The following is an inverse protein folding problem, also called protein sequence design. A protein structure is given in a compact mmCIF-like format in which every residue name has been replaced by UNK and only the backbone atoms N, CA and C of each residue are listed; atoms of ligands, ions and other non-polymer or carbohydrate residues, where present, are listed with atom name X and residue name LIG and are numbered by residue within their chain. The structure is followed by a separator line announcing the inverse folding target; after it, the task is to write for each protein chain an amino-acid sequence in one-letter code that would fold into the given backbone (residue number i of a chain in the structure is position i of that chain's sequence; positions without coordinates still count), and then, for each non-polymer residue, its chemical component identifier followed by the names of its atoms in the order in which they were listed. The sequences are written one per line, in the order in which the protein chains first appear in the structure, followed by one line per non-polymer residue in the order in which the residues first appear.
data_IF_329811362861
#
_entry.id   IF_329811362861
#
_cell.length_a   1.000
_cell.length_b   1.000
_cell.length_c   1.000
_cell.angle_alpha   90.00
_cell.angle_beta   90.00
_cell.angle_gamma   90.00
#
_symmetry.space_group_name_H-M   'P 1'
#
loop_
_entity.id
_entity.type
_entity.pdbx_description
1 polymer ?
#
# COMPACT_ATOMS: atom_id res chain seq x y z
N UNK A 1 -29.90 -6.02 -13.77
CA UNK A 1 -28.56 -6.50 -13.35
C UNK A 1 -28.55 -6.77 -12.34
N UNK A 2 -28.11 -7.93 -12.09
CA UNK A 2 -27.37 -8.41 -10.43
C UNK A 2 -26.71 -7.24 -10.25
N UNK A 3 -26.91 -6.96 -8.61
CA UNK A 3 -26.03 -6.10 -8.06
C UNK A 3 -24.32 -6.45 -8.22
N UNK A 4 -23.89 -6.49 -8.95
CA UNK A 4 -22.32 -6.52 -8.55
C UNK A 4 -21.70 -6.02 -6.92
N UNK A 5 -21.45 -6.89 -5.98
CA UNK A 5 -20.95 -6.84 -4.87
C UNK A 5 -19.72 -6.27 -4.57
N UNK A 6 -19.69 -5.27 -3.80
CA UNK A 6 -18.53 -3.92 -3.88
C UNK A 6 -17.64 -4.52 -3.68
N UNK A 7 -18.04 -5.88 -2.50
CA UNK A 7 -17.14 -6.34 -2.12
C UNK A 7 -15.29 -7.21 -2.40
N UNK A 8 -14.52 -7.17 -2.02
CA UNK A 8 -13.26 -7.46 -2.36
C UNK A 8 -13.36 -9.10 -2.20
N UNK A 9 -12.96 -10.51 -2.73
CA UNK A 9 -12.52 -11.51 -2.35
C UNK A 9 -11.51 -12.07 -2.38
N UNK A 10 -10.88 -13.14 -1.34
CA UNK A 10 -10.10 -13.97 -2.01
C UNK A 10 -9.95 -15.54 -1.58
N UNK A 11 -9.78 -15.77 -2.68
CA UNK A 11 -10.15 -17.13 -3.08
C UNK A 11 -8.76 -18.05 -3.06
N UNK A 12 -9.06 -19.08 -2.24
CA UNK A 12 -8.09 -20.00 -1.96
C UNK A 12 -7.96 -21.43 -2.30
N UNK A 13 -9.06 -21.54 -2.97
CA UNK A 13 -9.26 -22.86 -3.56
C UNK A 13 -8.06 -23.80 -4.12
N UNK A 14 -7.50 -23.30 -4.71
CA UNK A 14 -6.46 -23.65 -5.74
C UNK A 14 -5.35 -24.04 -4.66
N UNK A 15 -5.00 -23.96 -3.51
CA UNK A 15 -4.13 -23.74 -2.49
C UNK A 15 -4.86 -25.58 -1.75
N UNK A 16 -6.05 -25.72 -2.24
CA UNK A 16 -6.01 -27.20 -1.53
C UNK A 16 -6.30 -28.42 -2.03
N UNK A 17 -5.69 -29.25 -1.21
CA UNK A 17 -6.01 -30.80 -1.99
C UNK A 17 -6.80 -31.76 -0.77
N UNK A 18 -7.43 -32.25 -1.76
CA UNK A 18 -8.30 -33.48 -1.33
C UNK A 18 -7.35 -34.69 0.16
N UNK A 19 -7.75 -35.14 0.92
CA UNK A 19 -7.05 -36.58 1.70
C UNK A 19 -6.66 -37.12 0.32
N UNK A 20 -7.37 -38.01 -0.13
CA UNK A 20 -7.33 -38.79 -1.46
C UNK A 20 -6.52 -38.10 -2.85
N UNK A 21 -6.41 -37.16 -2.78
CA UNK A 21 -5.57 -36.61 -4.30
C UNK A 21 -4.49 -37.12 -4.22
N UNK A 22 -4.23 -37.25 -5.89
CA UNK A 22 -3.01 -37.57 -6.05
C UNK A 22 -1.46 -37.10 -5.53
N UNK A 23 -1.00 -37.65 -5.16
CA UNK A 23 0.75 -37.21 -4.55
C UNK A 23 0.92 -35.93 -4.73
N UNK A 24 1.48 -35.48 -5.75
CA UNK A 24 1.77 -33.97 -5.88
C UNK A 24 1.13 -33.26 -5.57
N UNK A 25 -0.46 -33.43 -5.53
CA UNK A 25 -1.64 -32.60 -5.34
C UNK A 25 -1.64 -32.49 -3.39
N UNK A 26 -1.42 -33.70 -2.86
CA UNK A 26 -1.50 -33.42 -1.21
C UNK A 26 0.11 -32.85 -0.93
N UNK A 27 1.17 -33.48 -1.05
CA UNK A 27 2.27 -32.58 -1.32
C UNK A 27 2.53 -30.91 -1.40
N UNK A 28 1.48 -30.45 -2.23
CA UNK A 28 2.39 -29.15 -2.33
C UNK A 28 0.44 -28.29 -2.18
N UNK A 29 -0.01 -29.10 -1.93
CA UNK A 29 -1.43 -28.33 -1.02
C UNK A 29 -1.69 -27.88 0.41
N UNK A 30 -3.15 -27.72 0.73
CA UNK A 30 -3.43 -27.54 2.17
C UNK A 30 -4.23 -28.83 2.18
N UNK A 31 -4.23 -29.63 3.13
CA UNK A 31 -4.94 -30.56 3.87
C UNK A 31 -6.36 -30.14 4.60
N UNK A 32 -7.24 -30.25 4.17
CA UNK A 32 -8.38 -30.37 5.22
C UNK A 32 -8.22 -30.63 6.70
N UNK A 33 -7.70 -31.67 6.78
CA UNK A 33 -6.53 -32.06 8.64
C UNK A 33 -5.92 -30.71 9.26
N UNK A 34 -5.11 -29.82 7.96
CA UNK A 34 -4.26 -28.52 8.35
C UNK A 34 -5.58 -27.31 8.15
N UNK A 35 -6.75 -27.22 8.18
CA UNK A 35 -7.52 -25.86 7.96
C UNK A 35 -8.33 -26.38 9.62
N UNK A 36 -8.58 -28.01 9.80
CA UNK A 36 -8.86 -28.16 11.64
C UNK A 36 -7.90 -27.92 12.22
N UNK A 37 -6.52 -27.71 12.07
CA UNK A 37 -5.43 -27.21 13.12
C UNK A 37 -5.42 -25.80 13.04
N UNK A 38 -5.99 -25.39 12.16
CA UNK A 38 -5.78 -24.03 11.83
C UNK A 38 -6.88 -23.12 12.53
N UNK A 39 -8.14 -23.24 12.35
CA UNK A 39 -9.27 -22.81 12.38
C UNK A 39 -9.06 -21.94 14.34
N UNK A 40 -9.19 -22.77 15.24
CA UNK A 40 -9.00 -22.39 16.08
C UNK A 40 -7.98 -21.54 16.61
N UNK A 41 -6.67 -21.43 15.51
CA UNK A 41 -5.89 -20.33 16.28
C UNK A 41 -5.95 -18.73 15.52
N UNK A 42 -6.42 -19.17 14.43
CA UNK A 42 -6.93 -17.62 13.89
C UNK A 42 -8.14 -17.38 14.28
N UNK A 43 -8.73 -17.78 15.20
CA UNK A 43 -9.96 -17.27 16.16
C UNK A 43 -9.58 -16.62 17.04
N UNK A 44 -7.71 -17.13 18.02
CA UNK A 44 -7.19 -16.97 18.52
C UNK A 44 -6.77 -15.41 18.42
N UNK A 45 -5.94 -15.72 17.34
CA UNK A 45 -5.40 -14.20 16.86
C UNK A 45 -6.33 -13.30 16.50
N UNK A 46 -7.62 -13.27 15.54
CA UNK A 46 -8.46 -12.24 15.49
C UNK A 46 -8.56 -11.43 17.12
N UNK A 47 -9.27 -12.92 18.45
CA UNK A 47 -9.46 -11.94 19.51
C UNK A 47 -8.44 -11.40 19.94
N UNK A 48 -6.79 -11.72 20.02
CA UNK A 48 -6.06 -11.12 20.17
C UNK A 48 -5.73 -9.65 19.72
N UNK A 49 -5.59 -9.58 17.93
CA UNK A 49 -5.63 -7.74 17.41
C UNK A 49 -7.04 -7.23 18.02
N UNK A 50 -8.11 -7.85 18.56
CA UNK A 50 -9.40 -7.02 19.22
C UNK A 50 -9.11 -6.36 20.58
N UNK A 51 -8.43 -7.44 21.15
CA UNK A 51 -8.19 -7.10 22.38
C UNK A 51 -6.78 -5.83 22.50
N UNK A 52 -6.16 -6.42 21.82
CA UNK A 52 -5.08 -5.28 21.70
C UNK A 52 -5.23 -3.64 21.46
N UNK A 53 -6.31 -3.71 20.35
CA UNK A 53 -7.15 -2.60 19.83
C UNK A 53 -8.10 -1.69 21.19
N UNK A 54 -8.63 -2.73 22.11
CA UNK A 54 -9.11 -2.29 22.87
C UNK A 54 -7.99 -1.93 24.43
N UNK A 55 -7.04 -2.66 24.49
CA UNK A 55 -6.15 -2.56 25.13
C UNK A 55 -5.30 -0.87 24.49
N UNK A 56 -4.73 -0.40 23.24
CA UNK A 56 -4.90 0.86 23.19
C UNK A 56 -5.66 1.75 23.18
N UNK A 57 -6.65 1.40 22.72
CA UNK A 57 -8.05 2.65 23.00
C UNK A 57 -8.06 3.29 24.85
N UNK A 58 -8.12 2.11 25.51
CA UNK A 58 -8.61 2.25 26.96
C UNK A 58 -7.46 3.00 27.22
N UNK A 59 -5.80 2.52 26.97
CA UNK A 59 -4.52 3.12 27.83
C UNK A 59 -4.12 2.06 28.64
N UNK A 60 -4.47 0.68 28.54
CA UNK A 60 -4.44 -0.20 29.48
C UNK A 60 -2.45 -0.65 29.26
N UNK A 61 -2.09 -1.24 30.34
CA UNK A 61 -1.20 -2.00 30.08
C UNK A 61 -1.17 -3.26 29.13
N UNK A 62 0.14 -3.11 28.65
CA UNK A 62 0.36 -4.30 27.74
C UNK A 62 1.42 -5.16 27.80
N UNK A 63 2.03 -6.23 28.13
CA UNK A 63 3.28 -6.76 28.24
C UNK A 63 4.09 -6.57 27.47
N UNK A 64 5.56 -6.52 27.76
CA UNK A 64 6.52 -5.74 26.87
C UNK A 64 6.83 -6.27 25.46
N UNK A 65 6.49 -7.58 25.99
CA UNK A 65 6.67 -8.27 23.92
C UNK A 65 6.01 -7.89 23.09
N UNK A 66 4.53 -7.10 23.77
CA UNK A 66 3.68 -6.52 22.65
C UNK A 66 3.83 -4.85 22.88
N UNK A 67 4.89 -4.71 22.95
CA UNK A 67 5.60 -3.31 22.77
C UNK A 67 6.51 -2.76 21.72
N UNK A 68 6.36 -1.91 20.76
CA UNK A 68 5.53 -1.43 20.98
C UNK A 68 3.84 -1.72 20.32
N UNK A 69 2.90 -1.47 20.66
CA UNK A 69 1.26 -1.72 20.59
C UNK A 69 0.98 -0.55 19.37
N UNK A 70 1.35 -0.40 18.58
CA UNK A 70 0.96 0.05 17.45
C UNK A 70 -0.79 0.32 16.92
N UNK A 71 -1.42 -0.83 17.69
CA UNK A 71 -3.08 -1.30 17.65
C UNK A 71 -3.91 -0.02 16.98
N UNK A 72 -3.68 1.62 16.71
CA UNK A 72 -4.71 2.31 16.59
C UNK A 72 -4.96 2.42 15.04
N UNK A 73 -3.81 1.92 14.40
CA UNK A 73 -4.48 2.01 13.06
C UNK A 73 -5.94 0.71 12.59
N UNK A 74 -6.21 0.19 13.37
CA UNK A 74 -7.42 -0.77 13.05
C UNK A 74 -8.67 0.08 13.55
N UNK A 75 -8.93 0.81 14.11
CA UNK A 75 -10.49 1.45 14.11
C UNK A 75 -10.02 2.83 13.57
N UNK A 76 -8.76 3.19 13.00
CA UNK A 76 -9.01 4.33 12.43
C UNK A 76 -9.85 4.78 11.40
N UNK A 77 -10.59 4.13 10.49
CA UNK A 77 -11.32 4.34 9.78
C UNK A 77 -12.20 4.86 9.78
N UNK A 78 -13.27 3.83 10.89
CA UNK A 78 -14.40 4.28 11.26
C UNK A 78 -14.28 5.34 12.38
N UNK A 79 -13.09 5.61 13.26
CA UNK A 79 -13.27 6.98 13.88
C UNK A 79 -13.10 8.42 13.02
N UNK A 80 -12.44 8.30 11.86
CA UNK A 80 -12.15 9.59 10.55
C UNK A 80 -13.75 9.50 10.33
N UNK A 81 -14.38 8.72 9.52
CA UNK A 81 -16.19 8.47 9.63
C UNK A 81 -16.76 9.47 10.58
N UNK A 82 -16.99 9.10 11.57
CA UNK A 82 -17.35 9.24 12.55
C UNK A 82 -16.95 10.64 13.71
N UNK A 83 -16.68 9.93 14.54
CA UNK A 83 -15.93 10.96 15.86
C UNK A 83 -15.07 11.35 15.56
N UNK A 84 -13.91 11.82 14.69
CA UNK A 84 -12.80 12.15 14.02
C UNK A 84 -12.46 12.55 13.15
N UNK A 85 -14.12 13.54 12.53
CA UNK A 85 -14.55 13.54 10.88
C UNK A 85 -13.70 15.20 10.56
N UNK A 86 -14.06 16.06 11.57
CA UNK A 86 -13.42 17.18 11.68
C UNK A 86 -11.43 16.93 11.06
N UNK A 87 -11.05 16.23 10.98
CA UNK A 87 -9.99 15.88 10.67
C UNK A 87 -9.75 15.56 8.95
N UNK A 88 -10.42 14.78 8.31
CA UNK A 88 -11.06 14.58 6.78
C UNK A 88 -11.61 15.63 6.12
N UNK A 89 -12.46 16.81 6.81
CA UNK A 89 -12.66 17.95 6.17
C UNK A 89 -11.90 18.96 6.43
N UNK A 90 -10.91 18.54 7.06
CA UNK A 90 -9.85 19.89 7.11
C UNK A 90 -8.59 19.49 6.71
N UNK A 91 -8.39 18.14 5.65
CA UNK A 91 -7.74 17.25 4.76
C UNK A 91 -8.27 17.77 3.73
N UNK A 92 -9.83 17.65 3.24
CA UNK A 92 -10.43 17.96 2.19
C UNK A 92 -10.04 19.49 1.39
N UNK A 93 -10.64 20.50 2.63
CA UNK A 93 -10.46 21.82 2.74
C UNK A 93 -9.02 22.45 2.75
N UNK A 94 -7.91 21.49 2.65
CA UNK A 94 -6.23 22.23 2.82
C UNK A 94 -5.77 21.48 1.03
N UNK A 95 -6.16 19.87 0.79
CA UNK A 95 -6.12 19.67 -0.69
C UNK A 95 -6.78 20.76 -1.54
N UNK A 96 -8.41 20.92 -1.51
CA UNK A 96 -8.79 22.21 -2.28
C UNK A 96 -8.06 23.70 -2.62
N UNK A 97 -7.59 23.53 -1.28
CA UNK A 97 -7.19 25.34 -1.60
C UNK A 97 -5.55 24.88 -2.19
N UNK A 98 -5.12 24.12 -2.00
CA UNK A 98 -3.77 23.42 -2.50
C UNK A 98 -3.69 23.40 -4.27
N UNK A 99 -4.97 22.70 -4.27
CA UNK A 99 -5.17 22.28 -5.85
C UNK A 99 -5.76 24.01 -6.44
N UNK A 100 -6.51 24.63 -5.77
CA UNK A 100 -6.63 26.12 -6.28
C UNK A 100 -5.51 27.24 -6.79
N UNK A 101 -4.83 26.85 -5.92
CA UNK A 101 -3.32 27.74 -5.55
C UNK A 101 -1.95 27.12 -6.42
N UNK A 102 -2.02 25.89 -7.21
CA UNK A 102 -1.01 25.45 -7.24
C UNK A 102 -1.33 24.22 -8.48
N UNK A 103 -0.32 24.35 -9.44
CA UNK A 103 -0.39 23.27 -10.44
C UNK A 103 0.93 21.90 -10.24
N UNK A 104 1.41 22.19 -9.14
CA UNK A 104 2.57 20.98 -9.05
C UNK A 104 2.83 20.97 -7.13
N UNK A 105 3.02 19.46 -6.87
CA UNK A 105 2.86 19.44 -5.20
C UNK A 105 3.77 18.71 -5.38
N UNK A 106 4.93 18.70 -4.27
CA UNK A 106 5.87 17.63 -4.24
C UNK A 106 6.06 17.30 -2.68
N UNK A 107 5.60 16.18 -2.65
CA UNK A 107 5.89 15.28 -1.29
C UNK A 107 6.50 14.97 -0.82
N UNK A 108 7.38 15.03 0.21
CA UNK A 108 8.72 14.62 0.94
C UNK A 108 8.51 13.46 1.64
N UNK A 109 8.88 12.92 2.08
CA UNK A 109 8.86 11.61 3.04
C UNK A 109 9.16 10.12 2.41
N UNK A 110 9.66 9.08 3.28
CA UNK A 110 10.14 7.63 3.12
C UNK A 110 9.54 6.94 3.46
N UNK A 111 9.47 6.01 3.23
CA UNK A 111 8.97 4.24 3.74
C UNK A 111 7.68 4.55 3.39
N UNK A 112 7.04 4.25 4.95
CA UNK A 112 5.46 4.78 5.11
C UNK A 112 4.97 6.38 4.79
N UNK A 113 5.57 7.50 5.07
CA UNK A 113 5.62 8.64 4.50
C UNK A 113 5.28 8.80 3.12
N UNK A 114 5.68 7.67 2.66
CA UNK A 114 5.47 7.94 0.54
C UNK A 114 4.52 6.91 0.36
N UNK A 115 4.69 5.57 0.76
CA UNK A 115 5.06 4.50 -0.50
C UNK A 115 3.06 4.65 -0.47
N UNK A 116 2.32 4.66 0.99
CA UNK A 116 0.86 4.36 0.54
C UNK A 116 0.61 5.73 -0.47
N UNK A 117 0.78 6.77 -0.11
CA UNK A 117 0.57 8.12 -0.79
C UNK A 117 0.68 7.43 -2.47
N UNK A 118 1.89 6.94 -2.52
CA UNK A 118 2.32 6.81 -4.43
C UNK A 118 1.25 5.89 -4.61
N UNK A 119 0.71 4.91 -3.99
CA UNK A 119 0.11 3.57 -4.18
C UNK A 119 -1.59 4.01 -4.61
N UNK A 120 -1.79 4.94 -3.96
CA UNK A 120 -3.35 5.73 -4.27
C UNK A 120 -3.14 6.52 -5.48
N UNK A 121 -2.25 7.08 -5.67
CA UNK A 121 -1.83 8.13 -7.14
C UNK A 121 -1.95 7.22 -8.08
N UNK A 122 -0.97 5.90 -8.27
CA UNK A 122 -0.79 5.13 -9.64
C UNK A 122 -1.95 4.19 -9.59
N UNK A 123 -2.87 3.65 -8.39
CA UNK A 123 -3.98 3.05 -8.75
C UNK A 123 -5.30 3.78 -9.29
N UNK A 124 -5.25 4.85 -8.51
CA UNK A 124 -6.83 5.78 -8.70
C UNK A 124 -6.45 6.52 -9.54
N UNK A 125 -5.47 7.25 -10.03
CA UNK A 125 -5.67 8.23 -11.13
C UNK A 125 -5.29 8.14 -12.29
N UNK A 126 -5.33 8.84 -13.46
CA UNK A 126 -4.89 8.17 -14.51
C UNK A 126 -3.07 7.40 -14.75
N UNK A 127 -3.09 6.78 -15.57
CA UNK A 127 -1.41 5.98 -15.36
C UNK A 127 -0.82 7.14 -15.74
N UNK A 128 -1.07 8.62 -16.51
CA UNK A 128 -0.33 9.93 -17.17
C UNK A 128 -1.10 10.93 -16.88
N UNK A 129 -0.99 11.02 -15.17
CA UNK A 129 -1.74 11.78 -14.89
C UNK A 129 -0.44 13.23 -15.08
N UNK A 130 0.53 12.98 -14.52
CA UNK A 130 1.38 14.35 -14.63
C UNK A 130 1.70 14.40 -16.16
N UNK A 131 1.36 14.14 -17.17
CA UNK A 131 1.61 14.51 -18.18
C UNK A 131 0.45 14.89 -19.28
N UNK A 132 -1.18 14.57 -18.53
CA UNK A 132 -1.85 15.47 -18.92
C UNK A 132 -2.14 17.03 -18.29
N UNK A 133 -3.06 18.12 -19.48
CA UNK A 133 -2.91 18.75 -19.56
C UNK A 133 -4.15 19.11 -17.75
N UNK A 134 -3.68 20.35 -17.09
CA UNK A 134 -4.62 20.72 -16.01
C UNK A 134 -6.15 20.44 -16.60
N UNK A 135 -7.06 20.64 -17.15
CA UNK A 135 -8.01 20.53 -17.50
C UNK A 135 -8.86 18.71 -17.52
N UNK A 136 -7.38 17.93 -17.83
CA UNK A 136 -8.05 16.50 -17.94
C UNK A 136 -7.49 16.14 -16.70
N UNK A 137 -6.75 16.89 -16.16
CA UNK A 137 -7.13 16.41 -14.37
C UNK A 137 -7.68 16.35 -13.46
N UNK A 138 -9.00 17.26 -14.68
CA UNK A 138 -9.87 17.53 -13.45
C UNK A 138 -9.09 19.10 -12.30
N UNK A 139 -8.54 19.64 -12.93
CA UNK A 139 -8.25 20.81 -11.83
C UNK A 139 -7.25 20.30 -10.89
N UNK A 140 -6.91 19.74 -10.96
CA UNK A 140 -5.60 18.84 -9.83
C UNK A 140 -4.18 18.73 -10.27
N UNK A 141 -3.74 18.92 -9.30
CA UNK A 141 -1.92 19.93 -9.67
C UNK A 141 -1.60 17.97 -9.67
N UNK A 142 -0.55 18.16 -10.42
CA UNK A 142 1.32 16.90 -10.91
C UNK A 142 1.38 16.97 -9.38
N UNK A 143 1.47 15.75 -9.15
CA UNK A 143 2.40 14.98 -7.60
C UNK A 143 3.41 14.80 -8.30
N UNK A 144 4.67 14.93 -7.15
CA UNK A 144 5.86 14.13 -7.59
C UNK A 144 6.17 13.98 -6.11
N UNK A 145 7.36 12.55 -6.30
CA UNK A 145 7.29 12.70 -4.27
C UNK A 145 9.08 12.10 -4.35
N UNK A 146 9.34 12.80 -3.36
CA UNK A 146 10.87 12.94 -3.11
C UNK A 146 11.20 12.85 -1.87
N UNK A 147 12.64 12.73 -1.13
CA UNK A 147 12.86 12.62 0.11
C UNK A 147 13.12 11.18 0.45
N UNK A 148 13.09 10.53 -0.58
CA UNK A 148 13.02 9.01 -0.13
C UNK A 148 14.08 8.05 -0.64
N UNK A 149 15.19 9.14 -1.09
CA UNK A 149 16.31 8.61 -1.21
C UNK A 149 16.76 10.47 -1.29
N UNK A 150 18.49 9.82 -1.70
CA UNK A 150 19.51 10.57 -1.11
C UNK A 150 20.45 10.60 -2.79
N UNK A 151 19.63 10.72 -3.78
CA UNK A 151 19.89 10.72 -5.40
C UNK A 151 20.02 11.80 -5.60
N UNK A 152 21.62 12.54 -5.79
CA UNK A 152 21.54 13.70 -6.42
C UNK A 152 21.03 14.12 -7.16
N UNK A 153 20.74 13.08 -8.35
CA UNK A 153 20.51 13.55 -9.78
C UNK A 153 19.58 13.37 -10.34
N UNK A 154 18.36 12.95 -9.24
CA UNK A 154 16.77 12.48 -9.38
C UNK A 154 16.40 13.94 -8.95
N UNK A 155 17.11 14.22 -7.44
CA UNK A 155 16.96 16.21 -6.74
C UNK A 155 17.17 16.85 -7.90
N UNK A 156 18.28 17.03 -8.38
CA UNK A 156 18.54 17.85 -9.36
C UNK A 156 17.47 17.96 -10.54
N UNK A 157 16.96 17.00 -10.94
CA UNK A 157 16.09 16.54 -11.95
C UNK A 157 14.56 17.10 -11.89
N UNK A 158 14.26 16.96 -10.14
CA UNK A 158 12.98 17.36 -9.95
C UNK A 158 13.41 19.10 -9.84
N UNK A 159 14.14 19.50 -9.20
CA UNK A 159 14.10 21.07 -9.12
C UNK A 159 14.35 21.84 -11.08
N UNK A 160 15.03 20.92 -11.77
CA UNK A 160 14.95 21.39 -13.20
C UNK A 160 13.81 21.37 -13.42
N UNK A 161 12.76 20.54 -13.25
CA UNK A 161 10.71 20.68 -13.53
C UNK A 161 10.46 21.63 -12.70
N UNK A 162 10.91 22.22 -12.06
CA UNK A 162 10.72 23.14 -10.89
C UNK A 162 10.54 24.97 -10.96
N UNK A 163 11.92 24.78 -12.18
CA UNK A 163 12.76 26.25 -12.32
C UNK A 163 11.63 26.91 -13.22
N UNK A 164 12.07 28.39 -12.76
CA UNK A 164 11.01 29.24 -13.71
C UNK A 164 9.07 28.88 -13.28
N UNK A 165 8.87 27.52 -12.43
CA UNK A 165 7.54 27.63 -11.94
C UNK A 165 7.49 28.52 -10.29
N UNK A 166 6.35 29.08 -10.33
CA UNK A 166 6.13 29.97 -9.45
C UNK A 166 4.67 29.11 -8.57
N UNK A 167 4.41 27.84 -9.41
CA UNK A 167 3.01 27.70 -8.73
C UNK A 167 3.19 25.91 -7.78
N UNK A 168 3.77 26.44 -7.21
CA UNK A 168 4.31 24.65 -6.72
C UNK A 168 4.13 24.60 -5.18
N UNK A 169 3.83 23.92 -4.41
CA UNK A 169 4.05 23.97 -2.89
C UNK A 169 4.51 22.50 -2.24
N UNK A 170 4.65 22.29 -1.03
CA UNK A 170 5.86 21.59 -0.31
C UNK A 170 4.57 20.98 0.77
N UNK A 171 4.33 19.07 0.64
CA UNK A 171 3.94 18.48 1.97
C UNK A 171 5.44 17.64 1.88
N UNK A 172 5.69 18.19 3.35
CA UNK A 172 6.54 17.40 3.76
C UNK A 172 6.30 16.28 5.00
N UNK A 173 6.51 15.42 5.35
CA UNK A 173 5.86 13.74 6.37
C UNK A 173 7.44 13.49 6.36
N UNK A 174 7.29 13.87 8.16
CA UNK A 174 7.72 12.73 9.20
C UNK A 174 7.48 12.28 10.62
N UNK A 175 7.51 11.38 11.06
CA UNK A 175 6.84 11.62 11.86
C UNK A 175 7.73 12.08 13.54
N UNK A 176 8.87 11.68 13.48
CA UNK A 176 9.65 12.14 14.22
C UNK A 176 10.46 13.71 13.20
N UNK A 177 10.17 13.74 12.59
CA UNK A 177 11.36 14.92 12.09
C UNK A 177 12.88 14.67 11.98
N UNK A 178 13.36 13.47 12.29
CA UNK A 178 14.64 13.35 12.10
C UNK A 178 15.34 12.55 11.37
N UNK A 179 14.33 11.98 10.31
CA UNK A 179 15.12 10.84 9.09
C UNK A 179 15.81 12.12 8.27
N UNK A 180 16.27 11.62 8.32
CA UNK A 180 17.96 12.29 7.54
C UNK A 180 17.42 12.81 6.03
N UNK A 181 17.44 11.73 5.17
CA UNK A 181 16.88 11.90 4.19
C UNK A 181 15.76 12.76 3.39
N UNK A 182 14.85 12.56 4.19
CA UNK A 182 13.51 13.68 4.50
C UNK A 182 13.84 14.85 4.45
N UNK A 183 14.60 15.08 5.62
CA UNK A 183 14.66 16.36 6.52
C UNK A 183 15.86 17.28 5.40
N UNK A 184 16.72 16.69 4.75
CA UNK A 184 18.19 16.99 3.72
C UNK A 184 17.17 17.85 2.69
N UNK A 185 16.22 16.54 1.73
CA UNK A 185 15.40 17.20 0.94
C UNK A 185 14.63 18.18 1.13
N UNK A 186 13.71 18.37 2.54
CA UNK A 186 12.99 19.65 3.08
C UNK A 186 13.95 20.77 2.92
N UNK A 187 15.14 20.72 3.28
CA UNK A 187 15.73 22.01 3.33
C UNK A 187 16.50 22.56 2.07
N UNK A 188 16.79 21.65 1.08
CA UNK A 188 16.69 21.67 -0.68
C UNK A 188 15.28 22.31 -1.08
N UNK A 189 14.42 22.18 -1.05
CA UNK A 189 13.26 22.33 -1.76
C UNK A 189 12.44 23.14 -1.18
N UNK A 190 12.69 23.32 0.27
CA UNK A 190 12.38 24.92 1.01
C UNK A 190 12.88 26.08 0.69
N UNK A 191 14.05 25.79 0.72
CA UNK A 191 15.21 27.01 -0.09
C UNK A 191 14.84 27.60 -1.84
N UNK A 192 14.15 26.73 -2.61
CA UNK A 192 13.66 26.61 -3.70
C UNK A 192 12.79 27.39 -3.79
N UNK A 193 11.61 27.11 -2.92
CA UNK A 193 10.34 27.53 -2.75
C UNK A 193 10.36 28.98 -2.28
N UNK A 194 11.18 28.74 -1.38
CA UNK A 194 11.53 30.33 -0.21
C UNK A 194 12.22 31.52 -1.57
N UNK A 195 12.85 30.95 -2.15
CA UNK A 195 13.16 31.94 -3.47
C UNK A 195 11.91 32.16 -4.20
N UNK A 196 11.22 31.25 -4.88
CA UNK A 196 10.33 31.55 -5.78
C UNK A 196 9.19 32.65 -4.99
N UNK A 197 9.02 32.23 -3.55
CA UNK A 197 8.21 33.01 -3.02
C UNK A 197 9.31 34.31 -2.17
N UNK A 198 9.83 34.75 -1.95
CA UNK A 198 10.74 36.17 -2.48
C UNK A 198 10.16 37.30 -1.83
N UNK A 199 9.43 37.36 -2.50
CA UNK A 199 8.61 38.61 -2.09
C UNK A 199 6.71 38.72 -1.12
N UNK A 200 6.50 37.22 -0.81
CA UNK A 200 5.63 37.17 -0.77
C UNK A 200 5.81 35.77 0.76
N UNK A 201 5.90 36.18 1.90
CA UNK A 201 6.23 35.08 2.93
C UNK A 201 4.80 34.54 3.50
N UNK A 202 3.71 34.91 2.55
CA UNK A 202 2.55 34.92 3.41
C UNK A 202 2.26 33.78 2.29
N UNK A 203 2.55 33.64 0.84
CA UNK A 203 2.45 32.73 0.08
C UNK A 203 3.95 31.04 0.40
N UNK A 204 4.67 31.42 0.72
CA UNK A 204 5.51 30.40 1.23
C UNK A 204 4.64 29.88 2.44
N UNK A 205 4.24 30.43 3.37
CA UNK A 205 3.47 29.87 4.54
C UNK A 205 2.55 28.98 4.00
N UNK A 206 1.42 29.38 2.94
CA UNK A 206 0.42 28.87 2.66
C UNK A 206 0.46 27.11 1.88
N UNK A 207 2.02 27.50 1.22
CA UNK A 207 2.37 26.33 0.11
C UNK A 207 3.56 25.21 0.70
N UNK A 208 3.57 25.31 2.18
CA UNK A 208 4.10 24.38 3.11
C UNK A 208 3.33 23.81 3.96
N UNK A 209 3.20 22.14 3.93
CA UNK A 209 2.24 21.61 4.83
C UNK A 209 2.85 20.28 5.08
N UNK A 210 3.47 20.88 6.60
CA UNK A 210 4.09 19.28 6.95
C UNK A 210 2.59 18.46 8.13
N UNK A 211 3.27 17.40 8.42
CA UNK A 211 2.72 15.97 8.41
C UNK A 211 3.40 15.50 9.72
N UNK A 212 3.41 15.34 10.38
CA UNK A 212 4.67 15.30 11.36
C UNK A 212 3.87 14.87 12.84
N UNK A 213 4.59 14.50 13.92
CA UNK A 213 4.14 13.85 15.64
C UNK A 213 4.00 15.43 15.78
N UNK A 214 2.86 15.04 17.16
CA UNK A 214 2.38 16.19 17.73
C UNK A 214 3.54 17.14 18.83
N UNK A 215 4.54 16.05 18.77
CA UNK A 215 6.27 16.65 19.60
C UNK A 215 7.27 15.99 18.40
N UNK A 216 8.47 17.13 18.00
CA UNK A 216 9.42 16.75 17.63
C UNK A 216 10.21 17.40 16.35
N UNK A 217 10.97 17.40 16.03
CA UNK A 217 11.89 18.35 15.19
C UNK A 217 11.11 19.17 14.27
N UNK A 218 10.79 18.49 13.69
CA UNK A 218 9.58 18.81 12.46
C UNK A 218 8.88 20.08 12.76
N UNK A 219 8.00 19.48 13.76
CA UNK A 219 7.10 20.60 14.06
C UNK A 219 7.97 21.80 14.88
N UNK A 220 8.93 21.55 15.64
CA UNK A 220 9.90 22.32 16.10
C UNK A 220 9.83 23.43 14.53
N UNK A 221 10.33 23.04 14.20
CA UNK A 221 11.14 23.51 12.50
C UNK A 221 10.08 24.13 12.04
N UNK A 222 8.78 23.82 11.81
CA UNK A 222 7.51 24.13 11.68
C UNK A 222 7.31 25.50 11.85
N UNK A 223 7.18 25.66 12.99
CA UNK A 223 6.63 26.64 14.14
C UNK A 223 7.87 27.82 13.99
N UNK A 224 8.96 27.28 14.40
CA UNK A 224 9.95 28.15 13.74
C UNK A 224 10.10 29.08 12.51
N UNK A 225 9.52 28.56 11.53
CA UNK A 225 9.46 28.99 10.33
C UNK A 225 8.04 29.91 9.90
N UNK A 226 7.12 29.83 11.08
CA UNK A 226 5.71 30.73 11.04
C UNK A 226 4.87 29.70 10.67
N UNK A 227 5.24 28.90 9.86
CA UNK A 227 4.05 27.56 9.31
C UNK A 227 2.47 27.73 10.45
N UNK A 228 1.37 27.96 9.72
CA UNK A 228 0.51 28.09 10.26
C UNK A 228 -0.11 26.26 11.03
N UNK A 229 -0.88 26.10 12.01
CA UNK A 229 -0.69 25.00 12.85
C UNK A 229 -2.29 24.68 11.94
N UNK A 230 -3.20 25.53 11.49
CA UNK A 230 -4.12 24.89 10.71
C UNK A 230 -3.45 24.32 9.52
N UNK A 231 -2.28 24.31 8.71
CA UNK A 231 -1.86 23.84 7.61
C UNK A 231 -1.24 22.25 7.86
N UNK A 232 -0.42 22.61 9.61
CA UNK A 232 0.31 20.99 9.77
C UNK A 232 -1.22 19.98 10.43
N UNK A 233 -0.48 18.58 10.26
CA UNK A 233 -1.36 17.58 10.72
C UNK A 233 -0.73 16.97 11.32
N UNK A 234 -1.86 15.86 12.37
CA UNK A 234 -0.77 14.87 12.99
C UNK A 234 -0.69 13.65 12.38
N UNK A 235 0.65 12.96 12.64
CA UNK A 235 0.00 11.89 12.56
C UNK A 235 0.05 11.41 13.99
N UNK A 236 -1.18 10.58 14.07
CA UNK A 236 -1.64 9.91 15.02
C UNK A 236 -0.61 8.48 16.16
N UNK A 237 -0.25 9.03 17.36
CA UNK A 237 0.10 7.69 18.02
C UNK A 237 -0.08 6.43 17.75
N UNK A 238 0.11 5.60 18.17
CA UNK A 238 -0.13 4.13 18.28
C UNK A 238 -0.34 3.67 16.17
N UNK A 239 0.22 4.53 15.41
CA UNK A 239 -0.14 4.21 14.04
C UNK A 239 1.33 4.22 13.49
N UNK A 240 1.74 3.36 13.09
CA UNK A 240 3.24 2.85 12.69
C UNK A 240 3.34 3.07 11.36
N UNK A 241 4.73 4.17 10.68
CA UNK A 241 4.93 4.39 9.55
C UNK A 241 3.81 4.01 8.16
N UNK A 242 4.20 2.17 8.49
CA UNK A 242 3.60 1.03 7.44
C UNK A 242 1.70 1.05 6.99
N UNK A 243 1.61 1.83 8.79
CA UNK A 243 0.80 1.38 8.75
C UNK A 243 -0.79 2.98 8.70
N UNK A 244 0.20 3.70 8.18
CA UNK A 244 -0.39 5.44 8.40
C UNK A 244 -1.13 5.62 7.32
N UNK A 245 -1.55 4.97 5.98
CA UNK A 245 -2.25 5.10 4.57
C UNK A 245 -3.38 6.15 4.62
N UNK A 246 -3.73 5.31 5.93
CA UNK A 246 -5.21 6.09 6.48
C UNK A 246 -5.22 7.35 7.43
N UNK A 247 -4.22 7.70 7.60
CA UNK A 247 -3.77 8.99 8.21
C UNK A 247 -3.72 10.19 7.65
N UNK A 248 -3.42 11.33 7.63
CA UNK A 248 -3.20 12.48 6.70
C UNK A 248 -1.91 12.10 5.79
N UNK A 249 -1.32 11.41 6.42
CA UNK A 249 -0.03 10.51 5.39
C UNK A 249 -0.51 10.14 4.24
N UNK A 250 -1.21 9.50 4.16
CA UNK A 250 -1.86 9.12 2.50
C UNK A 250 -2.94 9.90 2.47
N UNK A 251 -4.14 10.66 3.29
CA UNK A 251 -4.94 11.06 2.84
C UNK A 251 -5.31 12.46 2.58
N UNK A 252 -4.16 12.95 2.32
CA UNK A 252 -3.88 14.46 2.10
C UNK A 252 -3.54 14.55 0.75
N UNK A 253 -2.60 13.66 -0.13
CA UNK A 253 -1.89 13.19 -1.27
C UNK A 253 -3.21 13.03 -1.67
N UNK A 254 -3.82 11.82 -1.62
CA UNK A 254 -5.29 11.47 -1.97
C UNK A 254 -6.14 12.86 -2.35
N UNK A 255 -6.17 13.43 -1.47
CA UNK A 255 -7.62 14.53 -1.51
C UNK A 255 -6.74 15.69 -1.94
N UNK A 256 -5.72 16.09 -2.36
CA UNK A 256 -4.86 17.01 -3.55
C UNK A 256 -5.49 16.46 -4.96
N UNK A 257 -4.66 15.10 -5.11
CA UNK A 257 -5.60 14.35 -5.92
C UNK A 257 -6.33 14.22 -6.59
N UNK A 258 -7.48 14.58 -6.35
CA UNK A 258 -8.95 14.76 -5.76
C UNK A 258 -9.70 13.31 -6.00
N UNK A 259 -8.99 12.36 -5.17
CA UNK A 259 -9.17 10.87 -4.66
C UNK A 259 -10.37 11.12 -3.70
N UNK A 260 -11.70 10.09 -3.83
CA UNK A 260 -12.54 10.26 -2.70
C UNK A 260 -11.58 9.82 -1.73
N UNK A 261 -11.50 10.52 -0.44
CA UNK A 261 -11.05 10.05 0.78
C UNK A 261 -11.91 9.75 1.57
N UNK A 262 -13.26 9.91 1.39
CA UNK A 262 -14.41 8.95 2.10
C UNK A 262 -14.57 7.82 2.16
N UNK A 263 -15.07 7.44 0.48
CA UNK A 263 -14.68 6.28 0.17
C UNK A 263 -13.72 5.03 0.55
N UNK A 264 -12.77 5.59 -0.12
CA UNK A 264 -11.36 5.13 0.62
C UNK A 264 -11.34 4.73 2.15
N UNK A 265 -11.97 5.28 2.80
CA UNK A 265 -12.04 5.00 4.67
C UNK A 265 -13.37 4.25 4.64
N UNK A 266 -14.22 4.28 4.06
CA UNK A 266 -15.48 3.70 4.02
C UNK A 266 -15.19 1.82 3.33
N UNK A 267 -14.36 1.74 2.89
CA UNK A 267 -13.49 0.46 1.99
C UNK A 267 -13.16 -0.41 3.02
N UNK A 268 -11.91 0.79 4.02
CA UNK A 268 -11.53 0.02 4.76
C UNK A 268 -11.88 -0.41 6.58
N UNK A 269 -13.29 0.55 6.46
CA UNK A 269 -14.42 0.23 7.69
C UNK A 269 -15.08 -1.43 7.26
N UNK A 270 -15.31 -1.01 5.74
CA UNK A 270 -16.24 -2.64 5.54
C UNK A 270 -15.13 -3.60 5.66
N UNK A 271 -14.08 -3.75 5.54
CA UNK A 271 -12.79 -4.66 5.76
C UNK A 271 -12.80 -5.13 7.32
N UNK A 272 -12.80 -4.41 8.14
CA UNK A 272 -13.04 -4.34 9.42
C UNK A 272 -13.95 -5.19 10.41
N UNK A 273 -15.42 -4.45 9.34
CA UNK A 273 -16.80 -5.56 9.69
C UNK A 273 -16.54 -6.67 9.55
N UNK A 274 -15.68 -7.09 8.84
CA UNK A 274 -15.96 -8.53 8.31
C UNK A 274 -14.95 -9.04 8.91
N UNK A 275 -13.72 -8.27 9.36
CA UNK A 275 -12.67 -9.04 10.44
C UNK A 275 -13.59 -9.45 11.26
N UNK A 276 -14.18 -8.40 12.13
CA UNK A 276 -14.89 -8.78 13.60
C UNK A 276 -16.00 -9.78 13.37
N UNK A 277 -17.13 -9.94 11.71
CA UNK A 277 -17.80 -10.83 12.06
C UNK A 277 -18.16 -11.97 11.58
N UNK A 278 -16.86 -12.35 10.43
CA UNK A 278 -16.99 -13.18 8.96
C UNK A 278 -16.69 -14.75 9.99
N UNK A 279 -16.80 -15.83 9.50
CA UNK A 279 -16.09 -17.11 9.73
C UNK A 279 -14.70 -16.49 9.40
N UNK A 280 -13.76 -17.65 10.38
CA UNK A 280 -12.21 -17.58 10.23
C UNK A 280 -11.81 -17.95 8.75
N UNK A 281 -12.52 -18.50 7.78
CA UNK A 281 -12.16 -18.89 6.81
C UNK A 281 -12.62 -18.18 5.13
N UNK A 282 -13.87 -17.70 5.73
CA UNK A 282 -14.53 -16.70 4.73
C UNK A 282 -13.70 -14.86 4.80
N UNK A 283 -13.30 -14.94 5.94
CA UNK A 283 -12.72 -13.28 6.32
C UNK A 283 -11.34 -13.63 5.55
N UNK A 284 -11.53 -12.54 4.54
CA UNK A 284 -10.25 -12.74 3.67
C UNK A 284 -8.85 -12.00 4.60
N UNK A 285 -8.79 -10.97 5.27
CA UNK A 285 -7.50 -10.69 6.33
C UNK A 285 -7.28 -12.45 7.03
N UNK A 286 -8.20 -13.42 7.72
CA UNK A 286 -7.58 -14.54 8.19
C UNK A 286 -7.18 -15.62 7.65
N UNK A 287 -8.16 -15.72 6.54
CA UNK A 287 -7.88 -16.64 5.20
C UNK A 287 -6.47 -16.18 4.72
N UNK A 288 -6.48 -15.12 4.48
CA UNK A 288 -5.16 -15.11 3.62
C UNK A 288 -4.01 -15.11 4.43
N UNK A 289 -3.96 -14.74 6.02
CA UNK A 289 -2.72 -15.09 6.57
C UNK A 289 -2.49 -16.60 7.42
N UNK A 290 -3.78 -16.90 7.42
CA UNK A 290 -3.76 -18.59 7.70
C UNK A 290 -3.52 -19.70 6.18
N UNK A 291 -3.32 -19.16 5.17
CA UNK A 291 -2.64 -19.71 4.13
C UNK A 291 -1.58 -19.63 3.81
N UNK A 292 -1.44 -18.74 4.38
CA UNK A 292 0.49 -17.92 4.18
C UNK A 292 1.27 -18.54 5.35
N UNK A 293 0.52 -18.37 6.49
CA UNK A 293 1.00 -19.41 7.36
C UNK A 293 1.11 -21.32 7.06
N UNK A 294 0.27 -21.83 6.78
CA UNK A 294 0.25 -22.92 6.29
C UNK A 294 1.45 -23.28 4.99
N UNK A 295 1.48 -22.59 4.56
CA UNK A 295 1.92 -22.29 3.08
C UNK A 295 3.66 -22.39 3.66
N UNK A 296 3.66 -21.60 4.32
CA UNK A 296 5.37 -21.41 4.73
C UNK A 296 5.64 -22.51 5.82
N UNK A 297 4.83 -23.04 7.01
CA UNK A 297 5.10 -24.03 7.84
C UNK A 297 4.99 -25.51 7.20
N UNK A 298 3.95 -25.93 6.66
CA UNK A 298 4.00 -27.25 5.30
C UNK A 298 4.72 -27.35 4.15
N UNK A 299 4.82 -26.45 3.66
CA UNK A 299 5.39 -26.48 2.54
C UNK A 299 6.89 -25.45 2.12
N UNK A 300 7.37 -24.90 3.08
CA UNK A 300 7.91 -24.10 3.03
C UNK A 300 8.40 -22.69 1.92
N UNK A 301 6.97 -22.28 1.72
CA UNK A 301 6.82 -21.18 0.88
C UNK A 301 7.30 -19.94 1.25
N UNK A 302 8.91 -19.52 1.73
CA UNK A 302 9.33 -18.97 2.53
C UNK A 302 9.40 -17.23 1.69
N UNK A 303 8.84 -17.04 0.95
CA UNK A 303 8.81 -16.03 -0.18
C UNK A 303 7.25 -15.65 -0.68
N UNK A 304 6.57 -14.34 -0.38
CA UNK A 304 5.58 -14.11 -0.58
C UNK A 304 5.24 -13.60 -1.44
N UNK A 305 4.82 -13.63 -2.73
CA UNK A 305 4.58 -13.21 -4.27
C UNK A 305 3.43 -12.34 -4.24
N UNK A 306 3.29 -11.15 -4.13
CA UNK A 306 1.97 -10.39 -4.66
C UNK A 306 2.28 -10.29 -6.11
N UNK A 307 1.36 -11.23 -6.90
CA UNK A 307 1.64 -11.17 -8.51
C UNK A 307 0.22 -10.01 -8.71
N UNK A 308 0.49 -8.94 -9.25
CA UNK A 308 -0.30 -7.82 -9.73
C UNK A 308 -0.46 -8.38 -11.06
N UNK A 309 -1.97 -8.02 -11.66
CA UNK A 309 -2.40 -7.87 -13.14
C UNK A 309 -2.84 -6.58 -13.33
N UNK A 310 -1.86 -6.00 -13.59
CA UNK A 310 -1.86 -4.19 -14.00
C UNK A 310 -0.91 -3.51 -13.45
N UNK A 311 -0.63 -3.05 -13.99
CA UNK A 311 0.69 -1.72 -13.80
C UNK A 311 0.17 -1.30 -12.97
N UNK A 312 -0.74 -0.15 -12.73
CA UNK A 312 -1.50 0.28 -11.38
C UNK A 312 -1.54 0.07 -10.01
N UNK A 313 -1.20 -1.50 -10.40
CA UNK A 313 -1.04 -2.03 -9.00
C UNK A 313 0.25 -2.10 -8.46
N UNK A 314 1.33 -1.68 -9.11
CA UNK A 314 2.93 -1.90 -9.24
C UNK A 314 2.67 -1.35 -7.55
N UNK A 315 2.67 0.20 -7.60
CA UNK A 315 2.93 0.49 -6.04
C UNK A 315 2.12 -0.07 -4.49
N UNK A 316 1.03 -0.63 -5.20
CA UNK A 316 0.24 -1.50 -3.81
C UNK A 316 1.22 -2.18 -3.95
N UNK A 317 2.07 -3.40 -4.64
CA UNK A 317 3.04 -4.55 -4.09
C UNK A 317 4.00 -3.75 -3.35
N UNK A 318 4.53 -3.12 -3.78
CA UNK A 318 5.84 -2.23 -2.99
C UNK A 318 5.38 -1.63 -1.98
N UNK A 319 4.40 -1.45 -1.45
CA UNK A 319 3.82 -1.00 -0.18
C UNK A 319 3.47 -2.40 0.66
N UNK A 320 3.07 -3.00 0.31
CA UNK A 320 2.58 -4.51 0.94
C UNK A 320 4.44 -5.35 1.18
N UNK A 321 5.47 -5.30 0.29
CA UNK A 321 6.54 -5.39 0.43
C UNK A 321 7.27 -4.92 1.34
N UNK A 322 7.04 -3.41 2.11
CA UNK A 322 7.52 -2.74 3.28
C UNK A 322 6.95 -2.99 4.38
N UNK A 323 5.41 -3.35 4.20
CA UNK A 323 4.15 -3.71 4.90
C UNK A 323 4.84 -5.09 5.49
N UNK A 324 4.52 -6.24 4.91
CA UNK A 324 5.21 -7.58 5.47
C UNK A 324 6.38 -7.45 5.80
N UNK A 325 7.76 -6.81 5.18
CA UNK A 325 9.01 -7.43 5.35
C UNK A 325 9.44 -6.57 6.66
N UNK A 326 8.87 -5.06 7.32
CA UNK A 326 9.56 -4.23 8.57
C UNK A 326 8.33 -5.50 9.32
N UNK A 327 7.24 -5.66 9.55
CA UNK A 327 6.65 -6.12 10.44
C UNK A 327 6.67 -8.09 10.90
N UNK A 328 6.89 -8.46 9.59
CA UNK A 328 7.37 -9.88 10.17
C UNK A 328 9.14 -10.23 9.96
N UNK A 329 9.72 -9.92 9.42
CA UNK A 329 11.45 -10.05 9.08
C UNK A 329 12.22 -10.11 10.24
N UNK A 330 11.62 -10.11 11.72
CA UNK A 330 12.36 -10.16 12.74
C UNK A 330 12.47 -12.03 13.32
N UNK A 331 13.55 -11.88 14.26
CA UNK A 331 14.11 -12.72 14.87
C UNK A 331 14.57 -14.26 13.80
N UNK A 332 15.01 -13.82 12.83
CA UNK A 332 15.26 -14.87 11.95
C UNK A 332 13.88 -15.43 11.03
N UNK A 333 12.67 -14.88 11.45
CA UNK A 333 10.85 -15.39 10.71
C UNK A 333 10.98 -14.55 9.90
N UNK A 334 9.37 -14.96 9.47
CA UNK A 334 8.99 -13.72 8.46
C UNK A 334 9.45 -14.28 6.56
N UNK A 335 8.67 -14.50 5.96
CA UNK A 335 8.17 -14.53 4.70
C UNK A 335 9.18 -13.66 3.97
N UNK A 336 9.66 -13.53 2.62
CA UNK A 336 10.44 -12.27 2.30
C UNK A 336 9.23 -12.20 0.96
N UNK A 337 8.66 -10.64 0.92
CA UNK A 337 7.90 -10.43 -0.06
C UNK A 337 8.14 -10.23 -1.24
N UNK A 338 7.56 -9.98 -2.06
CA UNK A 338 8.65 -9.90 -3.73
C UNK A 338 6.92 -9.71 -4.49
N UNK A 339 7.16 -8.48 -5.23
CA UNK A 339 6.04 -7.88 -6.22
C UNK A 339 6.60 -8.20 -7.12
N UNK A 340 5.46 -8.67 -8.30
CA UNK A 340 5.60 -9.12 -9.39
C UNK A 340 4.51 -8.21 -10.12
N UNK A 341 4.62 -7.78 -11.62
CA UNK A 341 3.29 -6.94 -12.42
C UNK A 341 3.60 -7.76 -13.12
N UNK A 342 2.17 -8.37 -13.58
CA UNK A 342 2.00 -9.35 -15.36
C UNK A 342 1.03 -8.12 -15.86
N UNK A 343 1.16 -8.49 -17.06
CA UNK A 343 2.03 -10.11 -17.85
C UNK A 343 3.76 -9.19 -18.29
N UNK A 344 4.29 -7.95 -17.69
CA UNK A 344 5.49 -7.67 -17.87
C UNK A 344 6.31 -8.67 -17.19
N UNK A 345 6.30 -9.20 -16.21
CA UNK A 345 6.56 -10.12 -14.95
C UNK A 345 6.91 -11.53 -15.16
N UNK A 346 5.89 -12.05 -16.42
CA UNK A 346 6.00 -13.13 -17.21
C UNK A 346 6.95 -13.38 -18.08
N UNK A 347 7.58 -12.17 -18.77
CA UNK A 347 8.70 -12.60 -19.52
C UNK A 347 9.73 -12.49 -18.91
N UNK A 348 10.12 -12.42 -17.74
CA UNK A 348 11.31 -12.56 -16.68
C UNK A 348 10.90 -13.84 -15.13
N UNK A 349 10.19 -13.21 -14.72
CA UNK A 349 10.36 -14.10 -13.58
C UNK A 349 9.35 -15.48 -13.06
N UNK A 350 8.39 -15.57 -15.11
CA UNK A 350 7.56 -16.61 -14.86
C UNK A 350 8.22 -17.79 -15.33
N UNK A 351 9.62 -17.96 -15.99
CA UNK A 351 10.62 -19.06 -15.86
C UNK A 351 11.04 -19.74 -14.53
N UNK A 352 11.06 -18.82 -13.49
CA UNK A 352 11.26 -19.27 -12.51
C UNK A 352 10.03 -19.57 -11.52
N UNK A 353 9.02 -19.22 -11.61
CA UNK A 353 7.80 -19.04 -11.12
C UNK A 353 7.05 -20.46 -11.56
N UNK A 354 7.62 -20.75 -13.16
CA UNK A 354 6.84 -22.11 -13.55
C UNK A 354 7.93 -23.25 -12.98
N UNK A 355 9.13 -23.41 -13.51
CA UNK A 355 10.62 -24.25 -13.23
C UNK A 355 11.30 -24.40 -11.97
N UNK A 356 10.99 -23.28 -11.28
CA UNK A 356 12.31 -22.81 -9.99
C UNK A 356 11.51 -23.56 -8.97
N UNK A 357 12.84 -23.10 -7.79
CA UNK A 357 12.45 -23.55 -6.74
C UNK A 357 10.99 -23.34 -6.01
N UNK A 358 10.12 -24.59 -5.15
CA UNK A 358 9.02 -24.49 -4.80
C UNK A 358 9.02 -23.79 -3.13
N UNK A 359 9.49 -22.73 -2.72
CA UNK A 359 9.38 -22.26 -1.63
C UNK A 359 8.44 -20.82 -1.99
N UNK A 360 7.86 -20.95 -2.59
CA UNK A 360 7.35 -19.22 -3.19
C UNK A 360 5.40 -19.71 -2.96
N UNK A 361 4.82 -18.68 -2.38
CA UNK A 361 3.28 -18.77 -2.29
C UNK A 361 3.52 -17.62 -3.13
N UNK A 362 2.08 -17.68 -4.21
CA UNK A 362 2.02 -16.48 -5.21
C UNK A 362 0.21 -15.98 -5.13
N UNK A 363 0.19 -14.99 -4.90
CA UNK A 363 -1.29 -14.28 -4.71
C UNK A 363 -1.67 -13.67 -5.00
N UNK A 364 -1.94 -13.89 -6.50
CA UNK A 364 -2.76 -12.29 -7.57
C UNK A 364 -3.79 -11.33 -6.93
N UNK A 365 -3.07 -10.63 -7.49
CA UNK A 365 -4.83 -9.71 -7.35
C UNK A 365 -5.39 -9.20 -8.90
N UNK A 366 -6.33 -9.52 -8.84
CA UNK A 366 -7.10 -9.10 -10.32
C UNK A 366 -8.07 -8.60 -10.04
N UNK A 367 -8.36 -7.51 -11.54
CA UNK A 367 -9.20 -6.65 -11.55
C UNK A 367 -10.32 -6.50 -12.26
N UNK A 368 -11.32 -7.40 -11.52
CA UNK A 368 -12.43 -7.86 -12.89
C UNK A 368 -12.54 -7.01 -13.95
N UNK A 369 -13.27 -5.64 -13.33
CA UNK A 369 -13.59 -4.92 -14.49
C UNK A 369 -12.97 -3.50 -15.12
N UNK A 370 -11.97 -3.17 -16.24
CA UNK A 370 -11.64 -2.19 -16.62
C UNK A 370 -12.33 -0.76 -16.20
N UNK A 371 -11.77 0.41 -16.14
CA UNK A 371 -12.38 1.44 -15.82
C UNK A 371 -12.52 2.15 -17.39
N UNK A 372 -12.29 2.27 -18.52
CA UNK A 372 -12.13 2.60 -19.44
C UNK A 372 -12.97 1.79 -21.02
N UNK A 373 -13.77 2.17 -21.69
CA UNK A 373 -13.58 0.97 -23.01
C UNK A 373 -12.50 0.08 -23.36
N UNK A 374 -13.36 -0.98 -23.36
CA UNK A 374 -11.81 -2.25 -24.12
C UNK A 374 -11.46 -1.50 -25.20
N UNK A 375 -10.16 -1.76 -25.34
CA UNK A 375 -9.74 -1.89 -26.69
C UNK A 375 -9.52 -2.73 -27.75
N UNK A 376 -9.70 -2.99 -28.46
CA UNK A 376 -9.96 -4.24 -29.45
C UNK A 376 -8.28 -4.42 -30.28
N UNK A 377 -7.80 -5.32 -30.29
CA UNK A 377 -6.56 -5.75 -31.42
C UNK A 377 -6.94 -4.71 -32.61
N UNK A 378 -7.89 -5.64 -33.26
CA UNK A 378 -8.42 -5.07 -34.82
C UNK A 378 -7.92 -5.79 -35.87
N UNK A 379 -8.71 -5.80 -37.26
CA UNK A 379 -7.85 -6.52 -38.37
C UNK A 379 -7.01 -5.56 -38.97
N UNK A 380 -6.14 -5.49 -39.22
CA UNK A 380 -5.19 -5.36 -40.49
C UNK A 380 -5.74 -5.94 -41.76
N UNK A 381 -4.66 -4.84 -42.90
CA UNK A 381 -4.66 -5.47 -44.17
C UNK A 381 -3.40 -6.26 -44.53
N UNK A 382 -2.36 -6.39 -43.79
CA UNK A 382 -1.41 -7.15 -43.36
C UNK A 382 -1.48 -8.49 -42.13
N UNK A 383 -1.21 -9.21 -42.18
CA UNK A 383 -0.99 -10.35 -41.16
C UNK A 383 0.20 -10.96 -40.77
N UNK A 384 1.36 -10.94 -40.79
CA UNK A 384 2.77 -10.89 -40.60
C UNK A 384 2.68 -11.45 -39.30
N UNK A 385 2.02 -10.86 -38.62
CA UNK A 385 1.76 -10.94 -36.71
C UNK A 385 1.09 -11.86 -36.08
N UNK A 386 0.22 -13.06 -37.18
CA UNK A 386 -0.74 -13.73 -37.37
C UNK A 386 -1.91 -13.31 -36.55
N UNK A 387 -1.91 -11.94 -36.03
CA UNK A 387 -2.87 -11.32 -35.11
C UNK A 387 -3.96 -11.17 -35.30
N UNK A 388 -4.33 -11.65 -36.63
CA UNK A 388 -6.36 -11.42 -36.73
C UNK A 388 -7.27 -12.23 -36.73
N UNK A 389 -6.78 -13.25 -36.73
CA UNK A 389 -7.36 -14.37 -35.85
C UNK A 389 -7.99 -13.94 -34.48
N UNK A 390 -7.35 -12.94 -34.08
CA UNK A 390 -7.60 -12.51 -32.63
C UNK A 390 -8.47 -11.19 -32.85
N UNK A 391 -8.64 -10.73 -33.67
CA UNK A 391 -9.14 -8.82 -33.88
C UNK A 391 -10.70 -8.54 -33.00
N UNK A 392 -11.30 -9.25 -32.86
CA UNK A 392 -12.40 -9.20 -32.23
C UNK A 392 -12.12 -9.35 -30.68
N UNK A 393 -10.79 -9.71 -30.08
CA UNK A 393 -10.64 -10.28 -28.57
C UNK A 393 -10.20 -8.31 -28.42
N UNK A 394 -10.02 -8.13 -26.85
CA UNK A 394 -9.96 -7.02 -26.41
C UNK A 394 -8.49 -7.27 -26.01
N UNK A 395 -7.83 -6.08 -25.15
CA UNK A 395 -7.03 -6.10 -24.27
C UNK A 395 -7.45 -6.69 -22.69
N UNK A 396 -8.78 -6.51 -22.37
CA UNK A 396 -9.02 -7.63 -21.09
C UNK A 396 -9.15 -9.23 -21.08
N UNK A 397 -9.38 -9.10 -22.20
CA UNK A 397 -9.62 -10.90 -22.64
C UNK A 397 -8.21 -11.28 -22.95
N UNK A 398 -7.29 -10.74 -23.64
CA UNK A 398 -6.13 -11.19 -23.70
C UNK A 398 -5.45 -11.11 -22.41
N UNK A 399 -5.67 -9.94 -21.36
CA UNK A 399 -5.47 -10.38 -19.90
C UNK A 399 -6.10 -11.20 -19.18
N UNK A 400 -7.22 -11.83 -19.73
CA UNK A 400 -7.83 -12.99 -18.73
C UNK A 400 -7.33 -14.09 -19.17
N UNK A 401 -7.23 -14.45 -20.32
CA UNK A 401 -6.41 -15.48 -21.29
C UNK A 401 -5.05 -15.38 -20.26
N UNK A 402 -4.24 -14.79 -20.54
CA UNK A 402 -2.58 -14.70 -19.98
C UNK A 402 -2.88 -15.21 -18.30
N UNK A 403 -3.66 -14.74 -17.52
CA UNK A 403 -4.15 -15.00 -16.08
C UNK A 403 -4.40 -16.50 -16.01
N UNK A 404 -5.72 -16.83 -16.92
CA UNK A 404 -5.82 -18.51 -16.61
C UNK A 404 -5.11 -19.13 -16.98
N UNK A 405 -4.64 -18.90 -18.43
CA UNK A 405 -3.17 -19.82 -18.55
C UNK A 405 -2.37 -20.02 -18.27
N UNK A 406 -1.71 -19.13 -17.37
CA UNK A 406 -0.70 -18.93 -16.10
C UNK A 406 -1.01 -20.18 -15.24
N UNK A 407 -1.76 -19.66 -14.10
CA UNK A 407 -2.61 -20.13 -13.18
C UNK A 407 -3.01 -22.39 -13.36
N UNK A 408 -3.49 -21.73 -14.79
CA UNK A 408 -3.52 -23.34 -15.05
C UNK A 408 -2.00 -24.57 -15.23
N UNK A 409 -0.90 -23.64 -16.22
CA UNK A 409 0.17 -23.96 -16.21
C UNK A 409 0.84 -24.72 -14.83
N UNK A 410 1.04 -23.60 -14.16
CA UNK A 410 0.94 -23.26 -12.56
C UNK A 410 0.68 -24.49 -11.98
N UNK A 411 -0.74 -24.79 -12.05
CA UNK A 411 -1.46 -25.91 -11.24
C UNK A 411 -0.65 -27.16 -12.08
N UNK A 412 -0.96 -27.33 -13.00
CA UNK A 412 -0.36 -28.57 -13.57
C UNK A 412 1.15 -28.95 -13.06
N UNK A 413 1.96 -28.29 -12.88
CA UNK A 413 3.26 -28.21 -12.01
C UNK A 413 3.05 -28.19 -10.64
N UNK A 414 2.23 -28.44 -9.97
CA UNK A 414 2.09 -28.31 -8.32
C UNK A 414 2.30 -27.17 -7.83
N UNK A 415 2.32 -25.98 -9.14
CA UNK A 415 2.53 -24.64 -7.84
C UNK A 415 1.45 -24.25 -7.32
N UNK A 416 1.07 -23.67 -6.43
CA UNK A 416 -0.26 -23.79 -6.30
C UNK A 416 -0.07 -21.97 -6.03
N UNK A 417 -1.58 -21.51 -6.16
CA UNK A 417 -1.69 -20.20 -6.28
C UNK A 417 -3.40 -19.51 -5.47
N UNK A 418 -2.91 -18.76 -5.33
CA UNK A 418 -4.99 -17.73 -4.74
C UNK A 418 -4.60 -16.60 -5.06
N UNK A 419 -6.14 -16.13 -5.16
CA UNK A 419 -6.19 -14.72 -5.93
C UNK A 419 -7.59 -14.20 -4.83
N UNK A 420 -6.50 -12.46 -4.63
CA UNK A 420 -7.54 -11.69 -4.44
C UNK A 420 -8.37 -11.06 -5.54
N UNK A 421 -9.28 -10.91 -6.04
CA UNK A 421 -10.29 -10.48 -7.29
C UNK A 421 -10.94 -8.89 -6.41
N UNK A 422 -10.76 -7.97 -6.85
CA UNK A 422 -11.65 -6.44 -6.95
C UNK A 422 -12.30 -6.78 -8.22
N UNK A 423 -13.88 -6.42 -7.76
CA UNK A 423 -14.31 -5.84 -8.67
C UNK A 423 -14.11 -5.02 -9.29
N UNK A 424 -13.69 -3.87 -9.01
CA UNK A 424 -13.39 -2.76 -9.70
C UNK A 424 -12.40 -1.73 -9.10
N UNK A 425 -10.95 -1.11 -9.77
CA UNK A 425 -10.10 -0.59 -9.10
C UNK A 425 -10.43 1.35 -8.53
N UNK A 426 -11.14 1.06 -7.69
CA UNK A 426 -11.72 2.51 -6.76
C UNK A 426 -11.31 2.24 -5.55
N UNK A 427 -11.48 3.63 -5.03
CA UNK A 427 -11.06 4.05 -3.62
C UNK A 427 -11.64 3.05 -2.36
N UNK A 428 -12.50 3.00 -3.09
CA UNK A 428 -13.82 2.08 -1.59
C UNK A 428 -12.67 0.44 -2.05
N UNK A 429 -12.86 -0.21 -3.57
CA UNK A 429 -11.91 -1.46 -3.48
C UNK A 429 -10.65 -1.24 -2.81
N UNK A 430 -9.98 -0.22 -2.78
CA UNK A 430 -8.54 -0.01 -2.36
C UNK A 430 -8.54 0.12 -0.71
N UNK A 431 -9.09 0.49 -0.70
CA UNK A 431 -9.33 0.84 0.91
C UNK A 431 -9.83 -0.65 1.55
N UNK A 432 -10.77 -1.44 1.18
CA UNK A 432 -10.77 -2.99 1.43
C UNK A 432 -9.23 -3.57 1.47
N UNK A 433 -8.62 -3.14 0.66
CA UNK A 433 -7.39 -4.02 -0.26
C UNK A 433 -5.87 -3.27 0.94
N UNK A 434 -6.28 -2.48 0.98
CA UNK A 434 -4.94 -2.11 2.12
C UNK A 434 -5.57 -2.49 4.02
N UNK A 435 -6.21 -2.27 3.87
CA UNK A 435 -6.96 -2.50 5.49
C UNK A 435 -6.58 -4.22 5.45
N UNK A 436 -7.48 -5.11 4.55
CA UNK A 436 -7.04 -6.31 5.00
C UNK A 436 -5.45 -7.03 4.69
N UNK A 437 -4.79 -6.67 4.24
CA UNK A 437 -3.33 -7.02 3.83
C UNK A 437 -2.62 -6.29 5.34
N UNK A 438 -3.11 -5.07 6.17
CA UNK A 438 -2.48 -4.43 7.18
C UNK A 438 -3.11 -5.66 8.61
N UNK A 439 -4.17 -6.04 8.28
CA UNK A 439 -4.81 -7.02 9.47
C UNK A 439 -4.23 -8.10 9.19
N UNK A 440 -4.02 -8.65 8.31
CA UNK A 440 -3.37 -9.89 7.51
C UNK A 440 -2.16 -10.12 7.95
N UNK A 441 -1.51 -9.17 7.82
CA UNK A 441 0.13 -8.89 8.14
C UNK A 441 0.04 -8.84 10.13
N UNK A 442 -0.45 -8.48 10.57
CA UNK A 442 -1.03 -8.37 11.93
C UNK A 442 -1.20 -9.78 12.75
N UNK A 443 -2.03 -10.16 12.04
CA UNK A 443 -3.04 -11.86 12.75
C UNK A 443 -1.58 -12.43 12.18
N UNK A 444 -0.98 -12.77 11.00
CA UNK A 444 0.48 -13.73 10.83
C UNK A 444 1.56 -13.37 11.38
N UNK A 445 1.62 -11.97 12.26
CA UNK A 445 3.01 -11.84 12.92
C UNK A 445 2.21 -12.43 14.68
N UNK A 446 0.76 -12.23 14.82
CA UNK A 446 0.46 -13.73 15.91
C UNK A 446 0.17 -14.74 15.98
N UNK A 447 0.26 -15.34 14.16
CA UNK A 447 0.43 -16.73 14.35
C UNK A 447 1.97 -17.49 14.49
N UNK A 448 3.20 -16.54 14.26
CA UNK A 448 4.03 -16.87 14.52
C UNK A 448 5.27 -16.26 15.24
N UNK A 449 4.28 -16.11 16.13
CA UNK A 449 4.66 -15.35 17.37
C UNK A 449 5.50 -14.08 17.70
N UNK A 450 5.36 -13.72 16.65
CA UNK A 450 6.30 -12.01 16.79
C UNK A 450 4.99 -10.88 16.91
N UNK A 451 5.79 -10.19 17.51
CA UNK A 451 5.41 -8.26 17.64
C UNK A 451 4.86 -7.73 16.06
N UNK A 452 4.49 -7.84 15.46
CA UNK A 452 4.21 -6.97 14.01
C UNK A 452 4.65 -5.78 14.70
N UNK A 453 5.14 -4.89 15.12
CA UNK A 453 4.57 -3.11 15.50
C UNK A 453 6.41 -2.96 15.36
N UNK A 454 6.38 -2.23 15.38
CA UNK A 454 8.00 -1.84 15.65
C UNK A 454 8.89 -1.62 14.30
N UNK A 455 10.04 -1.67 14.31
CA UNK A 455 11.12 -2.18 13.48
C UNK A 455 12.92 -2.31 13.81
N UNK A 456 12.91 -2.73 15.12
CA UNK A 456 14.60 -2.62 15.52
C UNK A 456 15.78 -2.62 14.51
N UNK A 457 15.79 -3.27 13.93
CA UNK A 457 16.62 -4.01 12.72
C UNK A 457 17.53 -2.60 11.77
N UNK A 458 16.49 -1.23 11.53
CA UNK A 458 16.77 -0.55 10.77
C UNK A 458 17.43 0.61 11.96
N UNK A 459 17.87 0.41 13.06
CA UNK A 459 18.64 1.36 13.80
C UNK A 459 19.99 1.33 13.76
N UNK A 460 20.22 -0.06 13.36
CA UNK A 460 21.61 0.07 13.54
C UNK A 460 22.54 1.07 12.25
N UNK A 461 21.76 0.51 11.03
CA UNK A 461 22.46 1.14 9.52
C UNK A 461 22.65 2.70 10.12
N UNK A 462 21.10 3.37 11.19
CA UNK A 462 21.19 4.93 10.34
C UNK A 462 22.07 5.15 11.83
N UNK A 463 22.42 4.52 13.04
CA UNK A 463 23.63 5.29 13.96
C UNK A 463 24.90 5.04 13.30
N UNK A 464 25.33 3.99 12.54
CA UNK A 464 26.24 4.17 11.77
C UNK A 464 26.47 5.33 11.03
N UNK A 465 25.69 5.25 10.27
CA UNK A 465 25.34 6.39 8.71
C UNK A 465 25.63 8.01 9.79
N UNK A 466 24.51 8.10 10.74
CA UNK A 466 25.15 8.97 11.49
C UNK A 466 26.52 9.34 12.19
N UNK A 467 27.90 8.41 12.25
CA UNK A 467 28.66 8.37 12.99
C UNK A 467 29.37 8.67 12.05
N UNK A 468 29.56 8.68 11.09
CA UNK A 468 30.33 8.59 9.57
C UNK A 468 29.92 10.17 9.25
N UNK A 469 28.84 10.33 8.80
CA UNK A 469 28.74 11.86 8.80
C UNK A 469 29.26 12.84 10.23
N UNK A 470 29.73 12.47 11.36
CA UNK A 470 30.50 13.59 12.01
C UNK A 470 31.73 13.53 11.97
N UNK A 471 32.59 12.37 11.33
CA UNK A 471 34.05 12.45 10.95
C UNK A 471 34.42 13.73 10.07
#
# INVERSE_FOLDING_TARGET
MPQTTSAITYDYSELLAAEDAPALQRDTGILPSDLYWLVPRLEAARKEVLDDTAAWNSGAPVAKEKQPLDAGFFELPERLLRTDRAVVDRVVAVADRLAGEVDRVVVLGIGGSYMGARALMEACCHPYHNELPRQRRNGRPRMYFEGNNVDNDAVCGLLDLLEGADDWALVVISKSGGTLETAAAFRIFFQALKHVCANHPEKLRRRVVPITGRTGKLRALARRLGLSDQDMFDIPEGVGGRFSVFTPVGLLPAAILGLDVVALLEGAAAMNDRFRNAPALDCPPLAYAGMSHLMELRRGATIRVLSTWGKRLEAVGLWYDQLLAESLGKQCAGATPLTVVNTRDLHSRGQQHQEGRRDKLITNVYVEQCQREALRIGQWETDEDDLNQYAEKTLPDVLAAAFTGTNEAYAADGRRTATIRLPRLDEFSLGQLLQMLMIATVVEGRLIGINPYGQPGVEAYKNRMVAILRR
#
